data_IF_525417580010
#
_entry.id   IF_525417580010
#
_cell.length_a   1.000
_cell.length_b   1.000
_cell.length_c   1.000
_cell.angle_alpha   90.00
_cell.angle_beta   90.00
_cell.angle_gamma   90.00
#
_symmetry.space_group_name_H-M   'P 1'
#
loop_
_entity.id
_entity.type
_entity.pdbx_description
1 polymer ?
#
# COMPACT_ATOMS: atom_id res chain seq x y z
N UNK A 1 -8.00 11.79 6.51
CA UNK A 1 -7.58 12.90 7.44
C UNK A 1 -7.54 13.91 6.43
N UNK A 2 -6.13 13.64 6.01
CA UNK A 2 -6.15 14.87 4.49
C UNK A 2 -7.54 14.87 4.12
N UNK A 3 -8.36 13.87 3.66
CA UNK A 3 -9.69 14.21 2.60
C UNK A 3 -10.62 15.55 3.21
N UNK A 4 -10.80 14.45 4.69
CA UNK A 4 -11.48 16.04 5.57
C UNK A 4 -11.18 17.44 5.14
N UNK A 5 -9.83 17.62 5.53
CA UNK A 5 -9.26 19.24 5.93
C UNK A 5 -9.51 19.37 3.68
N UNK A 6 -9.40 18.89 3.37
CA UNK A 6 -9.31 19.26 1.83
C UNK A 6 -11.01 19.30 1.45
N UNK A 7 -11.99 18.57 2.13
CA UNK A 7 -13.48 18.93 1.94
C UNK A 7 -13.95 20.10 2.64
N UNK A 8 -13.25 20.57 3.46
CA UNK A 8 -14.14 21.56 4.48
C UNK A 8 -12.92 22.83 4.32
N UNK A 9 -11.79 22.51 3.20
CA UNK A 9 -10.82 24.23 2.84
C UNK A 9 -11.39 25.49 2.53
N UNK A 10 -12.20 25.31 2.03
CA UNK A 10 -13.34 26.34 1.29
C UNK A 10 -13.91 26.88 1.98
N UNK A 11 -14.71 25.98 3.34
CA UNK A 11 -15.88 26.57 3.75
C UNK A 11 -15.18 27.64 5.53
N UNK A 12 -14.12 26.68 6.21
CA UNK A 12 -13.16 27.06 7.25
C UNK A 12 -11.78 27.65 7.28
N UNK A 13 -11.14 27.32 5.91
CA UNK A 13 -9.27 27.38 5.76
C UNK A 13 -8.73 26.45 6.40
N UNK A 14 -7.91 26.32 5.81
CA UNK A 14 -6.41 24.87 6.28
C UNK A 14 -5.90 25.10 7.88
N UNK A 15 -5.43 26.18 8.23
CA UNK A 15 -5.08 26.60 9.09
C UNK A 15 -6.05 26.41 10.29
N UNK A 16 -7.59 26.83 10.12
CA UNK A 16 -8.79 26.69 11.39
C UNK A 16 -8.99 25.04 11.80
N UNK A 17 -8.70 24.41 10.91
CA UNK A 17 -9.19 23.40 10.75
C UNK A 17 -7.84 22.46 11.66
N UNK A 18 -6.61 22.66 10.97
CA UNK A 18 -5.51 22.30 11.75
C UNK A 18 -5.22 22.43 13.06
N UNK A 19 -5.61 23.38 13.53
CA UNK A 19 -5.80 24.12 14.89
C UNK A 19 -6.52 23.16 15.76
N UNK A 20 -8.02 22.71 15.35
CA UNK A 20 -8.65 21.77 15.97
C UNK A 20 -8.02 20.29 16.12
N UNK A 21 -7.61 20.06 14.69
CA UNK A 21 -7.15 18.25 14.16
C UNK A 21 -5.54 18.07 15.52
N UNK A 22 -5.08 19.02 15.88
CA UNK A 22 -4.04 19.23 16.27
C UNK A 22 -2.80 18.51 15.23
N UNK A 23 -3.15 19.14 14.17
CA UNK A 23 -1.96 19.29 13.37
C UNK A 23 -1.73 20.20 12.82
N UNK A 24 -0.12 20.30 11.88
CA UNK A 24 0.58 21.32 11.56
C UNK A 24 -0.14 21.23 10.05
N UNK A 25 -0.25 22.80 9.23
CA UNK A 25 -0.50 23.03 8.42
C UNK A 25 0.94 22.15 7.47
N UNK A 26 2.09 22.20 7.74
CA UNK A 26 2.98 21.87 6.78
C UNK A 26 2.91 20.08 6.75
N UNK A 27 2.16 19.54 8.07
CA UNK A 27 1.75 18.54 7.23
C UNK A 27 0.90 18.13 6.61
N UNK A 28 -0.19 18.90 6.42
CA UNK A 28 -0.98 18.79 5.42
C UNK A 28 -0.80 18.76 4.10
N UNK A 29 0.36 19.90 3.98
CA UNK A 29 0.43 20.72 2.84
C UNK A 29 1.80 19.35 2.16
N UNK A 30 2.36 18.81 3.03
CA UNK A 30 3.59 17.85 2.48
C UNK A 30 2.85 16.42 1.77
N UNK A 31 1.35 16.04 2.95
CA UNK A 31 0.37 14.67 2.39
C UNK A 31 0.04 15.22 1.19
N UNK A 32 -0.27 16.47 0.80
CA UNK A 32 -0.94 16.70 -0.55
C UNK A 32 0.16 16.83 -1.52
N UNK A 33 1.31 17.44 -1.23
CA UNK A 33 2.42 17.09 -2.60
C UNK A 33 2.93 15.99 -2.45
N UNK A 34 2.98 14.45 -1.72
CA UNK A 34 2.98 13.58 -2.04
C UNK A 34 2.05 12.80 -2.58
N UNK A 35 1.07 13.14 -2.57
CA UNK A 35 -0.16 12.88 -3.23
C UNK A 35 -0.26 13.19 -4.48
N UNK A 36 -0.23 14.32 -4.86
CA UNK A 36 0.27 14.98 -5.97
C UNK A 36 1.15 14.64 -6.90
N UNK A 37 2.53 14.88 -6.36
CA UNK A 37 3.59 14.49 -7.07
C UNK A 37 3.79 12.98 -6.49
N UNK A 38 3.81 11.57 -7.26
CA UNK A 38 4.43 10.53 -6.44
C UNK A 38 5.81 10.76 -6.62
N UNK A 39 7.08 11.53 -6.96
CA UNK A 39 7.81 11.49 -7.63
C UNK A 39 8.92 11.88 -6.15
N UNK A 40 7.85 12.23 -5.50
CA UNK A 40 8.47 12.97 -3.79
C UNK A 40 8.41 12.31 -3.08
N UNK A 41 7.46 11.33 -3.44
CA UNK A 41 7.93 9.96 -2.13
C UNK A 41 9.29 8.77 -2.01
N UNK A 42 9.33 8.22 -1.23
CA UNK A 42 10.60 7.71 -0.97
C UNK A 42 10.81 6.44 -2.25
N UNK A 43 11.97 6.50 -2.85
CA UNK A 43 12.29 5.40 -3.46
C UNK A 43 11.45 4.17 -2.68
N UNK A 44 12.01 3.74 -1.55
CA UNK A 44 11.25 2.44 -1.26
C UNK A 44 9.56 2.27 -1.62
N UNK A 45 8.80 3.52 -1.65
CA UNK A 45 7.18 3.73 -1.69
C UNK A 45 6.95 3.01 -2.82
N UNK A 46 7.72 3.99 -4.45
CA UNK A 46 7.84 3.38 -5.63
C UNK A 46 8.04 2.18 -5.49
N UNK A 47 9.32 1.32 -5.32
CA UNK A 47 9.28 0.19 -5.52
C UNK A 47 8.12 -1.04 -5.10
N UNK A 48 7.86 -0.68 -3.68
CA UNK A 48 6.48 -1.39 -2.92
C UNK A 48 5.14 -1.33 -4.03
N UNK A 49 5.35 -0.39 -4.48
CA UNK A 49 3.93 -0.23 -5.34
C UNK A 49 3.96 -1.24 -6.31
N UNK A 50 5.48 -1.13 -7.22
CA UNK A 50 5.13 -1.82 -8.22
C UNK A 50 5.24 -3.26 -7.92
N UNK A 51 6.22 -4.10 -6.77
CA UNK A 51 6.09 -5.34 -6.15
C UNK A 51 5.03 -5.27 -5.66
N UNK A 52 3.98 -4.74 -5.34
CA UNK A 52 2.83 -4.72 -5.09
C UNK A 52 1.41 -5.16 -5.68
N UNK A 53 1.90 -4.56 -7.27
CA UNK A 53 1.17 -4.91 -8.15
C UNK A 53 1.65 -6.44 -8.54
N UNK A 54 2.75 -6.43 -8.86
CA UNK A 54 3.36 -7.75 -9.06
C UNK A 54 2.91 -9.45 -8.15
N UNK A 55 2.93 -8.96 -7.29
CA UNK A 55 2.36 -9.91 -6.19
C UNK A 55 1.08 -10.22 -6.14
N UNK A 56 0.32 -8.53 -6.12
CA UNK A 56 -1.55 -8.94 -6.55
C UNK A 56 -1.72 -10.13 -7.82
N UNK A 57 -0.56 -9.89 -8.78
CA UNK A 57 -1.15 -10.57 -10.01
C UNK A 57 -1.19 -11.79 -10.14
N UNK A 58 -0.02 -12.49 -9.55
CA UNK A 58 0.24 -13.91 -9.43
C UNK A 58 -0.35 -14.33 -8.16
N UNK A 59 -1.12 -13.58 -7.13
CA UNK A 59 -1.85 -13.94 -6.39
C UNK A 59 -3.05 -14.61 -6.92
N UNK A 60 -3.68 -13.45 -8.27
CA UNK A 60 -4.90 -13.88 -8.56
C UNK A 60 -4.53 -14.70 -9.67
N UNK A 61 -3.32 -15.25 -10.74
CA UNK A 61 -2.87 -15.85 -11.01
C UNK A 61 -3.13 -17.33 -10.29
N UNK A 62 -3.55 -17.22 -8.92
CA UNK A 62 -3.23 -18.77 -8.48
C UNK A 62 -4.63 -19.03 -8.24
N UNK A 63 -5.44 -18.03 -8.43
CA UNK A 63 -6.52 -17.89 -7.44
C UNK A 63 -6.67 -18.44 -6.23
N UNK A 64 -6.08 -16.80 -5.60
CA UNK A 64 -5.82 -16.84 -3.92
C UNK A 64 -5.13 -18.01 -3.18
N UNK A 65 -4.30 -19.13 -4.28
CA UNK A 65 -3.90 -20.24 -3.54
C UNK A 65 -2.76 -20.08 -3.19
N UNK A 66 -2.02 -19.11 -3.30
CA UNK A 66 -0.27 -18.49 -2.88
C UNK A 66 -0.42 -17.80 -1.63
N UNK A 67 -0.12 -18.21 -0.86
CA UNK A 67 0.74 -17.72 0.49
C UNK A 67 1.96 -17.29 0.11
N UNK A 68 2.81 -16.30 0.78
CA UNK A 68 3.58 -15.30 0.99
C UNK A 68 5.10 -16.38 0.42
N UNK A 69 5.11 -17.67 1.03
CA UNK A 69 6.21 -18.49 0.16
C UNK A 69 6.18 -18.47 -1.06
N UNK A 70 5.05 -19.36 -1.31
CA UNK A 70 4.72 -19.94 -3.02
C UNK A 70 4.80 -18.66 -3.69
N UNK A 71 4.03 -17.26 -3.43
CA UNK A 71 4.19 -15.88 -4.21
C UNK A 71 5.82 -15.59 -4.46
N UNK A 72 6.80 -15.80 -3.10
CA UNK A 72 8.28 -15.62 -3.17
C UNK A 72 8.63 -16.10 -3.95
N UNK A 73 8.78 -17.50 -4.06
CA UNK A 73 8.68 -18.05 -5.55
C UNK A 73 8.93 -18.28 -6.52
N UNK A 74 7.36 -17.70 -6.54
CA UNK A 74 7.08 -17.48 -8.39
C UNK A 74 7.93 -15.90 -8.63
N UNK A 75 7.73 -14.77 -7.40
CA UNK A 75 9.02 -13.81 -7.96
C UNK A 75 10.31 -14.26 -8.51
N UNK A 76 10.83 -14.92 -7.21
CA UNK A 76 12.13 -15.10 -7.76
C UNK A 76 12.22 -15.82 -9.34
N UNK A 77 11.83 -17.00 -9.88
CA UNK A 77 11.41 -17.25 -11.20
C UNK A 77 11.31 -16.37 -11.93
N UNK A 78 10.48 -15.32 -11.79
CA UNK A 78 10.48 -14.28 -12.74
C UNK A 78 11.81 -13.40 -12.38
N UNK A 79 12.51 -13.36 -12.00
CA UNK A 79 14.09 -12.63 -11.82
C UNK A 79 13.58 -11.40 -11.01
N UNK A 80 12.71 -11.17 -10.10
CA UNK A 80 13.04 -10.28 -9.13
C UNK A 80 13.22 -10.58 -7.80
N UNK A 81 14.35 -9.59 -7.61
CA UNK A 81 15.57 -9.68 -6.50
C UNK A 81 14.68 -8.79 -5.13
N UNK A 82 13.55 -9.47 -4.49
CA UNK A 82 12.83 -9.28 -3.55
C UNK A 82 13.06 -10.50 -2.38
N UNK A 83 13.48 -9.45 -0.79
CA UNK A 83 13.46 -10.78 -0.18
C UNK A 83 11.62 -10.76 0.54
N UNK A 84 11.84 -12.17 1.31
CA UNK A 84 10.76 -13.04 1.70
C UNK A 84 9.86 -11.75 2.71
N UNK A 85 10.97 -11.19 3.91
CA UNK A 85 9.84 -10.37 4.40
C UNK A 85 9.08 -9.09 3.61
N UNK A 86 9.54 -8.56 2.62
CA UNK A 86 9.01 -7.67 1.87
C UNK A 86 7.93 -8.25 1.15
N UNK A 87 7.60 -9.78 0.60
CA UNK A 87 6.52 -10.25 0.29
C UNK A 87 5.67 -10.66 1.09
N UNK A 88 6.03 -10.59 2.61
CA UNK A 88 5.31 -10.97 3.10
C UNK A 88 4.40 -9.21 4.13
N UNK A 89 5.20 -8.31 4.08
CA UNK A 89 4.53 -7.22 4.68
C UNK A 89 3.75 -6.80 3.26
N UNK A 90 3.69 -6.74 2.00
CA UNK A 90 3.37 -6.18 0.99
C UNK A 90 1.42 -7.01 0.86
N UNK A 91 1.94 -8.39 1.09
CA UNK A 91 0.72 -9.24 1.12
C UNK A 91 -0.06 -8.82 2.10
N UNK A 92 0.11 -8.40 3.80
CA UNK A 92 -0.18 -8.09 4.74
C UNK A 92 -1.07 -6.52 4.07
N UNK A 93 -0.13 -5.54 3.95
CA UNK A 93 -0.46 -4.11 2.93
C UNK A 93 -1.89 -3.98 2.38
N UNK A 94 -1.70 -5.12 1.85
CA UNK A 94 -2.65 -5.52 0.77
C UNK A 94 -3.67 -6.58 0.40
N UNK A 95 -3.97 -7.01 2.35
CA UNK A 95 -4.98 -7.77 2.96
C UNK A 95 -5.65 -8.72 2.13
N UNK A 96 -4.20 -9.69 1.72
CA UNK A 96 -4.28 -10.76 0.38
C UNK A 96 -3.43 -11.91 1.53
N UNK A 97 -3.81 -13.12 1.38
CA UNK A 97 -3.20 -14.31 1.78
C UNK A 97 -3.79 -15.42 1.32
N UNK A 98 -2.80 -16.69 1.47
CA UNK A 98 -3.06 -17.58 0.69
C UNK A 98 -4.15 -18.65 1.42
N UNK A 99 -4.64 -19.99 0.78
CA UNK A 99 -5.32 -20.97 1.69
C UNK A 99 -4.00 -21.51 2.40
N UNK A 100 -5.06 -21.86 3.97
CA UNK A 100 -4.23 -22.18 5.14
C UNK A 100 -5.11 -23.85 4.68
N UNK A 101 -4.73 -25.08 5.98
CA UNK A 101 -5.63 -26.41 6.16
C UNK A 101 -6.65 -25.33 7.04
N UNK A 102 -8.16 -25.70 6.31
CA UNK A 102 -9.02 -25.26 6.92
C UNK A 102 -9.77 -24.58 7.16
N UNK A 103 -9.23 -23.14 6.27
CA UNK A 103 -9.86 -21.78 5.75
C UNK A 103 -9.29 -20.94 4.66
N UNK A 104 -10.23 -20.37 3.72
CA UNK A 104 -9.78 -20.15 2.91
C UNK A 104 -10.05 -21.08 1.74
N UNK A 105 -10.69 -22.31 1.54
CA UNK A 105 -10.99 -23.10 0.31
C UNK A 105 -11.82 -22.71 -0.23
N UNK A 106 -11.02 -22.32 -1.33
CA UNK A 106 -11.75 -22.00 -2.89
C UNK A 106 -12.26 -23.26 -3.52
N UNK A 107 -13.21 -23.68 -3.08
CA UNK A 107 -14.09 -24.68 -3.77
C UNK A 107 -14.26 -23.78 -5.60
#
# INVERSE_FOLDING_TARGET
>A
MVDFIHNNKDLYGVDAICRILPIAASTYYRTLDLCENPEHRAKRDLHDLHHAEEIKRIWKESSGRYGVRKVWQKLKREGYIIARCTVARLMKKLGIQGVWRGKNKQT
#
